data_IF_466328115946
#
_entry.id   IF_466328115946
#
_cell.length_a   1.000
_cell.length_b   1.000
_cell.length_c   1.000
_cell.angle_alpha   90.00
_cell.angle_beta   90.00
_cell.angle_gamma   90.00
#
_symmetry.space_group_name_H-M   'P 1'
#
loop_
_entity.id
_entity.type
_entity.pdbx_description
1 polymer ?
#
# COMPACT_ATOMS: atom_id res chain seq x y z
N UNK A 1 13.84 8.05 15.76
CA UNK A 1 13.24 7.70 14.43
C UNK A 1 14.20 7.76 13.07
N UNK A 2 14.37 8.62 12.23
CA UNK A 2 14.99 8.35 11.10
C UNK A 2 15.42 7.10 10.63
N UNK A 3 16.49 6.68 11.55
CA UNK A 3 17.30 5.61 11.23
C UNK A 3 16.25 4.02 11.60
N UNK A 4 15.58 4.18 12.31
CA UNK A 4 14.47 2.96 12.43
C UNK A 4 13.92 2.94 11.20
N UNK A 5 13.25 4.43 11.15
CA UNK A 5 12.67 4.00 9.41
C UNK A 5 13.26 3.53 8.11
N UNK A 6 14.26 3.79 8.23
CA UNK A 6 15.28 3.65 6.95
C UNK A 6 15.05 1.92 7.06
N UNK A 7 15.46 1.11 8.52
CA UNK A 7 15.66 -0.23 8.59
C UNK A 7 14.21 -0.88 8.21
N UNK A 8 13.47 -0.60 9.05
CA UNK A 8 12.24 -1.50 9.23
C UNK A 8 11.33 -0.76 8.36
N UNK A 9 11.18 0.26 7.41
CA UNK A 9 10.02 0.83 6.32
C UNK A 9 11.08 0.45 5.03
N UNK A 10 11.88 1.45 4.94
CA UNK A 10 12.83 1.73 3.52
C UNK A 10 13.68 0.16 2.78
N UNK A 11 14.06 -0.49 3.83
CA UNK A 11 14.97 -1.85 3.78
C UNK A 11 14.12 -2.81 3.48
N UNK A 12 12.98 -2.77 4.09
CA UNK A 12 11.93 -3.66 3.70
C UNK A 12 11.42 -3.19 2.44
N UNK A 13 11.58 -2.18 2.01
CA UNK A 13 10.47 -2.17 0.70
C UNK A 13 11.22 -2.57 -0.38
N UNK A 14 12.30 -2.17 -0.30
CA UNK A 14 13.07 -2.82 -1.44
C UNK A 14 13.60 -3.82 -1.45
N UNK A 15 13.75 -4.68 -0.56
CA UNK A 15 13.86 -6.53 -0.27
C UNK A 15 12.56 -6.83 -1.07
N UNK A 16 11.32 -6.45 -1.12
CA UNK A 16 10.08 -7.28 -1.15
C UNK A 16 10.02 -6.65 -2.94
N UNK A 17 10.25 -5.56 -3.73
CA UNK A 17 9.94 -5.16 -4.82
C UNK A 17 11.24 -5.79 -5.70
N UNK A 18 12.63 -5.77 -5.12
CA UNK A 18 13.96 -6.81 -5.69
C UNK A 18 12.90 -8.42 -6.26
N UNK A 19 12.01 -9.08 -5.22
CA UNK A 19 11.38 -10.48 -5.28
C UNK A 19 10.05 -9.59 -6.10
N UNK A 20 9.80 -8.93 -6.74
CA UNK A 20 9.18 -8.75 -7.77
C UNK A 20 7.28 -8.51 -6.81
N UNK A 21 7.24 -8.34 -5.67
CA UNK A 21 6.20 -7.55 -4.32
C UNK A 21 5.91 -6.51 -4.46
N UNK A 22 4.92 -5.50 -4.42
CA UNK A 22 4.63 -4.14 -4.31
C UNK A 22 4.14 -4.41 -3.01
N UNK A 23 5.26 -3.54 -1.73
CA UNK A 23 4.77 -3.14 -0.58
C UNK A 23 3.86 -2.18 -0.60
N UNK A 24 3.42 -2.26 0.92
CA UNK A 24 2.46 -0.97 1.24
C UNK A 24 3.62 -0.63 2.59
N UNK A 25 4.43 1.06 2.09
CA UNK A 25 5.13 0.99 2.82
C UNK A 25 4.28 1.89 4.03
N UNK A 26 3.44 2.69 3.82
CA UNK A 26 2.30 3.47 4.25
C UNK A 26 1.73 2.43 5.59
N UNK A 27 1.71 1.46 5.51
CA UNK A 27 1.08 0.66 6.43
C UNK A 27 2.11 0.11 7.59
N UNK A 28 3.22 0.15 7.26
CA UNK A 28 4.24 -0.57 7.85
C UNK A 28 5.04 0.98 8.60
N UNK A 29 4.79 1.80 7.79
CA UNK A 29 5.05 3.38 9.15
C UNK A 29 4.50 3.27 9.94
N UNK A 30 2.96 2.85 9.70
CA UNK A 30 2.02 2.99 10.90
C UNK A 30 2.34 1.99 12.20
N UNK A 31 2.77 0.59 11.72
CA UNK A 31 2.91 -0.45 12.36
C UNK A 31 4.33 -0.53 13.21
N UNK A 32 5.05 0.15 12.30
CA UNK A 32 6.62 0.04 13.43
C UNK A 32 6.74 1.37 13.60
N UNK A 33 6.46 2.52 12.98
CA UNK A 33 7.01 3.76 13.53
C UNK A 33 6.40 4.31 14.29
N UNK A 34 4.93 4.77 13.79
CA UNK A 34 4.03 5.21 14.36
C UNK A 34 3.07 5.08 15.83
N UNK A 35 3.58 4.05 15.66
CA UNK A 35 2.53 2.84 16.99
C UNK A 35 3.47 2.16 17.64
N UNK A 36 4.80 1.69 17.10
CA UNK A 36 5.72 1.28 17.71
C UNK A 36 7.11 1.92 18.50
N UNK A 37 7.50 2.58 17.28
CA UNK A 37 9.02 3.20 17.97
C UNK A 37 8.86 4.68 18.52
N UNK A 38 8.02 5.33 18.02
CA UNK A 38 7.43 6.76 18.20
C UNK A 38 6.04 6.78 19.28
N UNK A 39 5.43 5.43 19.63
CA UNK A 39 4.51 5.06 20.81
C UNK A 39 5.22 4.80 21.57
N UNK A 40 6.35 4.07 22.17
CA UNK A 40 7.11 3.51 22.84
C UNK A 40 7.74 5.02 23.46
N UNK A 41 8.27 5.46 22.85
CA UNK A 41 9.24 6.82 23.37
C UNK A 41 8.28 8.15 23.57
N UNK A 42 7.01 8.59 23.41
CA UNK A 42 6.12 9.29 23.94
C UNK A 42 5.41 8.87 24.92
N UNK A 43 5.34 7.04 25.73
CA UNK A 43 4.87 6.74 26.27
C UNK A 43 6.38 7.19 28.00
N UNK A 44 7.25 7.24 27.52
CA UNK A 44 8.65 7.19 28.21
C UNK A 44 8.60 8.73 28.40
N UNK A 45 8.32 9.46 27.67
CA UNK A 45 8.11 11.16 27.63
C UNK A 45 6.80 11.19 28.96
N UNK A 46 5.84 10.19 29.32
CA UNK A 46 4.54 10.62 30.16
C UNK A 46 3.05 10.99 29.42
N UNK A 47 3.64 10.03 28.23
CA UNK A 47 2.38 10.50 27.58
C UNK A 47 1.38 9.37 27.65
N UNK A 48 -0.37 9.96 27.45
CA UNK A 48 -1.09 8.73 27.66
C UNK A 48 -1.09 7.91 26.53
N UNK A 49 -1.66 8.64 25.62
CA UNK A 49 -2.09 8.52 23.92
C UNK A 49 -1.01 8.96 23.16
N UNK A 50 -1.25 8.33 21.54
CA UNK A 50 -0.72 9.16 20.34
C UNK A 50 -2.08 9.08 19.71
N UNK A 51 -1.90 10.47 19.46
CA UNK A 51 -3.36 10.64 18.37
C UNK A 51 -3.20 11.19 16.63
N UNK A 52 -3.70 10.46 16.08
CA UNK A 52 -3.43 10.42 14.76
C UNK A 52 -4.73 10.95 13.74
N UNK A 53 -3.94 11.86 12.45
CA UNK A 53 -4.97 12.28 12.05
C UNK A 53 -5.65 11.27 10.70
N UNK A 54 -5.65 10.41 11.13
CA UNK A 54 -6.47 9.04 10.18
C UNK A 54 -7.91 9.39 10.28
N UNK A 55 -8.55 9.31 8.95
CA UNK A 55 -9.97 9.01 9.12
C UNK A 55 -10.39 7.61 8.90
N UNK A 56 -10.27 7.46 10.72
CA UNK A 56 -10.80 5.96 10.91
C UNK A 56 -11.57 5.90 12.52
N UNK A 57 -12.44 4.97 13.03
CA UNK A 57 -12.32 5.17 14.25
C UNK A 57 -11.80 4.05 15.19
N UNK A 58 -12.15 4.05 16.49
CA UNK A 58 -11.74 2.67 17.47
C UNK A 58 -12.96 2.57 18.68
N UNK A 59 -13.42 1.49 18.98
CA UNK A 59 -14.75 1.19 19.51
C UNK A 59 -13.68 0.10 20.91
N UNK A 60 -14.26 0.13 21.62
CA UNK A 60 -13.80 -0.75 22.62
C UNK A 60 -14.51 -1.94 23.63
N UNK A 61 -14.56 -2.71 23.57
CA UNK A 61 -15.62 -3.75 23.87
C UNK A 61 -15.15 -4.66 24.79
N UNK A 62 -15.90 -5.49 25.88
CA UNK A 62 -15.70 -6.15 26.61
C UNK A 62 -15.91 -7.54 26.37
N UNK A 63 -15.23 -8.84 26.18
CA UNK A 63 -15.88 -10.28 25.39
C UNK A 63 -14.85 -10.91 26.26
N UNK A 64 -15.56 -11.75 27.10
CA UNK A 64 -14.86 -12.54 28.20
C UNK A 64 -14.42 -12.31 29.05
N UNK A 65 -13.98 -10.97 29.39
CA UNK A 65 -13.98 -10.08 30.53
C UNK A 65 -12.58 -9.67 30.07
N UNK A 66 -12.35 -9.49 28.86
CA UNK A 66 -11.31 -8.85 28.60
C UNK A 66 -11.34 -7.83 27.43
N UNK A 67 -10.90 -6.23 27.83
CA UNK A 67 -11.18 -5.17 26.58
C UNK A 67 -10.40 -5.83 25.02
N UNK A 68 -11.75 -5.54 24.01
CA UNK A 68 -10.75 -5.88 23.00
C UNK A 68 -11.20 -4.53 22.34
N UNK A 69 -10.11 -4.09 21.65
CA UNK A 69 -10.03 -2.54 20.83
C UNK A 69 -10.52 -3.09 19.23
N UNK A 70 -11.67 -2.73 18.91
CA UNK A 70 -11.92 -2.76 17.29
C UNK A 70 -11.49 -1.70 16.53
N UNK A 71 -10.92 -1.43 15.41
CA UNK A 71 -10.28 -0.41 14.28
C UNK A 71 -11.43 -0.64 13.31
N UNK A 72 -12.61 0.40 13.40
CA UNK A 72 -13.57 0.59 12.64
C UNK A 72 -13.48 1.56 11.43
N UNK A 73 -14.16 1.40 10.24
CA UNK A 73 -14.31 2.44 9.00
C UNK A 73 -14.62 4.14 9.68
N UNK A 74 -14.28 5.04 8.90
CA UNK A 74 -14.68 6.46 9.04
C UNK A 74 -15.80 6.61 8.77
N UNK A 75 -15.84 8.13 9.27
CA UNK A 75 -17.58 8.53 9.05
C UNK A 75 -17.63 8.71 7.68
N UNK A 76 -16.31 9.20 7.14
CA UNK A 76 -16.35 9.54 5.95
C UNK A 76 -15.89 8.28 4.94
N UNK A 77 -16.70 7.93 3.94
CA UNK A 77 -16.52 6.81 3.05
C UNK A 77 -15.45 7.09 1.51
N UNK A 78 -15.24 8.39 1.65
CA UNK A 78 -14.40 8.60 0.51
C UNK A 78 -13.52 9.04 0.69
N UNK A 79 -12.84 8.86 2.53
CA UNK A 79 -11.49 9.08 3.34
C UNK A 79 -11.22 7.99 4.10
N UNK A 80 -12.01 7.01 3.96
CA UNK A 80 -11.85 5.65 5.21
C UNK A 80 -9.69 5.54 5.03
N UNK A 81 -9.52 5.59 6.23
CA UNK A 81 -7.66 5.07 6.45
C UNK A 81 -7.82 3.82 6.95
N UNK A 82 -8.89 3.44 7.34
CA UNK A 82 -8.95 1.89 8.29
C UNK A 82 -7.65 1.10 7.43
N UNK A 83 -7.68 0.88 6.55
CA UNK A 83 -6.85 0.54 5.87
C UNK A 83 -4.96 -0.01 5.92
N UNK A 84 -4.75 1.49 6.38
CA UNK A 84 -3.48 2.08 6.24
C UNK A 84 -3.18 1.48 8.07
N UNK A 85 -3.79 1.07 8.40
CA UNK A 85 -4.36 0.74 10.06
C UNK A 85 -4.15 -1.38 10.30
N UNK A 86 -5.00 -1.63 9.68
CA UNK A 86 -4.94 -3.12 9.35
C UNK A 86 -3.99 -4.12 10.48
N UNK A 87 -2.58 -3.65 10.63
CA UNK A 87 -1.50 -4.73 11.02
C UNK A 87 -1.48 -4.13 12.21
N UNK A 88 -1.83 -3.21 13.29
CA UNK A 88 -1.72 -2.55 14.55
C UNK A 88 -2.71 -3.94 15.20
N UNK A 89 -1.36 -4.04 16.60
CA UNK A 89 -1.83 -4.94 17.18
C UNK A 89 -2.97 -4.46 18.52
N UNK A 90 -3.67 -5.36 19.30
CA UNK A 90 -4.63 -4.98 20.62
C UNK A 90 -3.78 -3.84 21.44
N UNK A 91 -2.49 -4.35 21.33
CA UNK A 91 -1.77 -3.26 22.54
C UNK A 91 -1.19 -1.86 21.67
N UNK A 92 -1.18 -1.69 20.67
CA UNK A 92 -1.35 -0.82 19.79
C UNK A 92 -2.22 0.10 19.60
N UNK A 93 -3.57 -0.70 19.43
CA UNK A 93 -4.51 -0.24 19.29
C UNK A 93 -5.34 0.71 20.29
N UNK A 94 -4.95 0.25 21.51
CA UNK A 94 -5.37 0.90 23.01
C UNK A 94 -4.61 1.92 22.95
N UNK A 95 -3.83 2.69 23.12
CA UNK A 95 -3.15 3.55 22.93
C UNK A 95 -3.07 4.63 21.78
N UNK A 96 -4.21 4.52 20.47
CA UNK A 96 -4.54 4.90 19.60
C UNK A 96 -5.14 5.78 19.89
N UNK A 97 -5.55 7.17 19.08
CA UNK A 97 -6.91 8.17 19.08
C UNK A 97 -6.37 8.58 17.66
N UNK A 98 -8.01 8.56 17.13
CA UNK A 98 -8.53 8.98 15.78
C UNK A 98 -9.75 10.01 16.38
N UNK A 99 -9.00 11.61 16.42
CA UNK A 99 -10.19 12.05 16.78
C UNK A 99 -11.18 12.84 15.61
N UNK A 100 -10.29 12.92 14.50
CA UNK A 100 -11.01 13.00 13.52
C UNK A 100 -12.43 12.14 12.90
N UNK A 101 -11.87 10.97 13.54
CA UNK A 101 -12.57 9.70 12.30
C UNK A 101 -14.04 9.46 12.26
N UNK A 102 -14.98 10.51 13.24
CA UNK A 102 -16.00 10.62 13.14
C UNK A 102 -16.72 12.11 12.47
N UNK A 103 -15.52 12.66 11.60
CA UNK A 103 -15.28 14.01 10.96
C UNK A 103 -15.89 13.80 9.24
N UNK A 104 -16.40 14.35 8.51
CA UNK A 104 -16.74 14.49 7.15
C UNK A 104 -15.25 15.30 6.43
N UNK A 105 -14.68 14.84 5.37
CA UNK A 105 -13.12 16.02 5.33
C UNK A 105 -13.50 17.33 4.89
N UNK A 106 -14.47 17.51 4.83
CA UNK A 106 -14.85 19.21 4.64
C UNK A 106 -15.05 19.70 5.83
N UNK A 107 -15.37 19.36 6.62
CA UNK A 107 -15.32 19.66 8.45
C UNK A 107 -14.37 20.00 8.47
N UNK A 108 -13.94 18.94 9.16
CA UNK A 108 -12.36 18.85 9.68
C UNK A 108 -11.14 20.43 8.57
N UNK A 109 -11.48 20.23 7.62
CA UNK A 109 -11.20 21.76 6.82
C UNK A 109 -11.65 22.88 7.15
N UNK A 110 -13.19 23.04 7.36
CA UNK A 110 -13.50 24.20 7.93
C UNK A 110 -13.10 24.44 9.73
N UNK A 111 -13.26 23.85 10.39
CA UNK A 111 -12.83 23.48 11.74
C UNK A 111 -11.17 24.26 11.76
N UNK A 112 -9.96 23.64 10.51
CA UNK A 112 -9.18 23.93 10.46
C UNK A 112 -8.94 25.66 10.04
N UNK A 113 -9.79 25.86 8.95
CA UNK A 113 -9.70 27.52 9.19
C UNK A 113 -10.05 28.42 9.81
N UNK A 114 -10.78 27.79 10.94
CA UNK A 114 -11.34 28.53 11.86
C UNK A 114 -10.34 28.76 12.73
N UNK A 115 -9.86 27.71 13.25
CA UNK A 115 -8.79 28.05 14.03
C UNK A 115 -7.01 28.38 13.53
N UNK A 116 -7.35 29.08 12.40
CA UNK A 116 -6.38 29.58 11.54
C UNK A 116 -5.13 28.78 11.48
N UNK A 117 -5.24 27.75 11.30
CA UNK A 117 -3.72 26.16 11.53
C UNK A 117 -2.81 26.95 9.77
N UNK A 118 -2.03 26.69 10.02
CA UNK A 118 -1.37 27.17 8.69
C UNK A 118 -1.11 25.69 7.72
N UNK A 119 -1.68 24.81 8.10
CA UNK A 119 -1.62 23.59 7.23
C UNK A 119 -3.03 23.68 6.81
N UNK A 120 -3.88 24.72 7.20
CA UNK A 120 -5.90 24.50 6.73
C UNK A 120 -5.67 24.37 5.44
N UNK A 121 -4.80 25.01 4.37
CA UNK A 121 -5.30 24.91 2.78
C UNK A 121 -4.11 24.18 2.42
N UNK A 122 -3.19 23.30 2.84
CA UNK A 122 -2.38 22.27 2.85
C UNK A 122 -3.03 21.03 2.25
N UNK A 123 -2.62 20.87 0.47
CA UNK A 123 -3.62 19.49 -0.17
C UNK A 123 -2.95 18.00 0.74
N UNK A 124 -3.98 17.22 0.23
CA UNK A 124 -3.38 16.05 0.92
C UNK A 124 -1.86 15.75 0.60
N UNK A 125 -1.57 15.09 1.26
CA UNK A 125 0.02 14.36 1.43
C UNK A 125 0.04 12.91 0.45
N UNK A 126 0.94 13.04 -0.63
CA UNK A 126 0.82 12.23 -1.96
C UNK A 126 2.17 12.02 -1.82
N UNK A 127 2.55 10.53 -1.93
CA UNK A 127 3.69 10.11 -1.73
C UNK A 127 4.19 8.78 -0.35
N UNK A 128 5.20 8.91 -0.29
CA UNK A 128 5.85 7.80 1.03
C UNK A 128 5.98 8.63 2.15
N UNK A 129 5.19 7.88 3.38
CA UNK A 129 5.59 8.62 4.53
C UNK A 129 6.90 8.81 4.91
N UNK A 130 6.98 10.15 5.52
CA UNK A 130 8.34 10.86 5.77
C UNK A 130 9.37 10.62 4.58
N UNK A 131 9.09 10.11 3.58
CA UNK A 131 9.75 10.59 2.25
C UNK A 131 9.56 11.52 1.49
N UNK A 132 7.94 11.56 0.98
CA UNK A 132 7.46 12.82 0.65
C UNK A 132 6.93 12.07 -0.67
N UNK A 133 6.95 13.04 -1.61
CA UNK A 133 6.52 12.94 -3.29
C UNK A 133 7.85 12.68 -4.11
N UNK A 134 7.41 11.22 -4.44
CA UNK A 134 8.41 10.54 -4.89
C UNK A 134 8.34 10.08 -6.70
N UNK A 135 9.01 10.21 -7.52
CA UNK A 135 9.05 8.96 -8.32
C UNK A 135 9.30 7.76 -8.68
N UNK A 136 8.64 7.09 -8.02
CA UNK A 136 8.61 5.44 -7.57
C UNK A 136 10.13 5.06 -8.35
N UNK A 137 9.80 4.47 -9.75
CA UNK A 137 10.43 3.95 -10.34
C UNK A 137 11.96 4.76 -9.92
N UNK A 138 12.34 5.71 -10.00
CA UNK A 138 13.32 6.52 -9.56
C UNK A 138 14.01 6.70 -8.25
N UNK A 139 12.92 6.65 -7.27
CA UNK A 139 13.73 6.45 -6.16
C UNK A 139 14.27 4.69 -5.91
N UNK A 140 13.66 3.77 -7.08
CA UNK A 140 13.90 2.72 -6.64
C UNK A 140 15.35 2.28 -7.34
N UNK A 141 15.44 2.59 -8.07
CA UNK A 141 16.87 2.73 -8.82
C UNK A 141 17.47 3.25 -8.07
N UNK A 142 17.91 3.89 -6.97
CA UNK A 142 18.92 4.28 -6.51
C UNK A 142 19.37 3.16 -5.80
N UNK A 143 18.96 1.69 -5.61
CA UNK A 143 19.31 0.13 -4.82
C UNK A 143 19.53 -0.86 -6.03
N UNK A 144 17.98 -0.64 -6.90
CA UNK A 144 17.90 -1.62 -7.60
C UNK A 144 17.96 -1.05 -9.11
N UNK A 145 19.20 -1.91 -9.71
CA UNK A 145 19.43 -1.59 -10.98
C UNK A 145 18.76 -1.77 -12.02
N UNK A 146 18.28 -0.78 -13.20
CA UNK A 146 17.61 -0.62 -14.04
C UNK A 146 17.97 -1.92 -15.00
N UNK A 147 17.55 -3.07 -15.81
CA UNK A 147 17.79 -3.98 -16.46
C UNK A 147 16.21 -3.83 -17.37
N UNK A 148 16.81 -3.90 -19.07
CA UNK A 148 16.01 -4.01 -20.29
C UNK A 148 15.21 -5.14 -19.75
N UNK A 149 13.91 -5.51 -20.01
CA UNK A 149 13.44 -6.65 -20.11
C UNK A 149 12.33 -7.03 -21.34
N UNK A 150 11.50 -7.71 -21.22
CA UNK A 150 10.43 -8.27 -22.60
C UNK A 150 9.11 -7.39 -22.14
N UNK A 151 7.77 -6.96 -22.43
CA UNK A 151 6.33 -7.18 -21.86
C UNK A 151 5.85 -7.94 -23.56
N UNK A 152 5.02 -8.97 -22.84
CA UNK A 152 4.36 -10.41 -23.69
C UNK A 152 2.96 -9.99 -23.63
N UNK A 153 1.87 -9.46 -24.27
CA UNK A 153 0.71 -9.51 -24.36
C UNK A 153 0.21 -11.04 -24.49
N UNK A 154 -0.85 -11.52 -23.34
CA UNK A 154 -1.47 -12.45 -23.13
C UNK A 154 -3.10 -12.31 -23.99
N UNK A 155 -3.42 -12.76 -24.86
CA UNK A 155 -4.85 -12.32 -25.10
C UNK A 155 -5.76 -13.13 -24.58
N UNK A 156 -7.04 -12.69 -24.49
CA UNK A 156 -8.11 -13.08 -23.76
C UNK A 156 -8.47 -14.67 -24.12
N UNK A 157 -8.39 -14.97 -24.76
CA UNK A 157 -8.42 -16.26 -25.91
C UNK A 157 -7.41 -17.42 -25.62
N UNK A 158 -6.14 -16.51 -24.54
CA UNK A 158 -5.59 -17.71 -23.80
C UNK A 158 -5.85 -19.40 -23.01
N UNK A 159 -5.34 -20.29 -23.55
CA UNK A 159 -6.52 -21.46 -23.18
C UNK A 159 -6.11 -22.25 -21.76
N UNK A 160 -5.06 -21.38 -21.25
CA UNK A 160 -5.09 -21.54 -19.45
C UNK A 160 -6.25 -20.67 -19.07
N UNK A 161 -7.09 -19.62 -19.46
CA UNK A 161 -8.27 -19.39 -19.02
C UNK A 161 -9.24 -19.91 -18.84
N UNK A 162 -9.24 -21.08 -20.05
CA UNK A 162 -10.66 -21.96 -20.22
C UNK A 162 -10.77 -23.04 -18.90
N UNK A 163 -9.50 -23.45 -18.03
CA UNK A 163 -9.28 -23.88 -17.10
C UNK A 163 -10.02 -23.36 -15.50
N UNK A 164 -10.98 -23.34 -14.93
CA UNK A 164 -11.52 -22.85 -14.33
C UNK A 164 -11.78 -23.89 -12.68
N UNK A 165 -10.87 -23.31 -12.04
CA UNK A 165 -11.21 -24.16 -10.55
C UNK A 165 -12.31 -24.24 -10.09
N UNK A 166 -13.15 -25.24 -9.29
CA UNK A 166 -14.35 -25.65 -9.30
C UNK A 166 -14.83 -23.98 -8.13
N UNK A 167 -15.76 -23.46 -8.35
CA UNK A 167 -16.36 -22.54 -7.37
C UNK A 167 -16.16 -22.50 -5.98
N UNK A 168 -16.40 -23.36 -5.37
CA UNK A 168 -15.72 -23.80 -4.00
C UNK A 168 -14.44 -24.01 -3.45
N UNK A 169 -13.71 -24.54 -4.50
CA UNK A 169 -12.12 -24.53 -4.38
C UNK A 169 -11.54 -22.73 -3.80
N UNK A 170 -11.67 -22.53 -2.73
CA UNK A 170 -11.05 -20.92 -2.65
C UNK A 170 -9.86 -20.62 -2.67
N UNK A 171 -9.38 -22.03 -2.64
CA UNK A 171 -7.42 -22.02 -2.64
C UNK A 171 -7.19 -22.12 -3.93
N UNK A 172 -7.73 -22.87 -4.95
CA UNK A 172 -7.45 -22.76 -6.24
C UNK A 172 -8.02 -21.32 -7.05
N UNK A 173 -9.02 -20.73 -6.91
CA UNK A 173 -9.26 -19.81 -7.57
C UNK A 173 -8.61 -18.51 -6.81
N UNK A 174 -7.78 -18.71 -5.32
CA UNK A 174 -6.58 -17.29 -5.00
C UNK A 174 -5.72 -17.75 -5.51
N UNK A 175 -4.89 -18.70 -6.35
CA UNK A 175 -3.60 -19.07 -6.56
C UNK A 175 -3.35 -18.47 -7.89
N UNK A 176 -2.43 -17.65 -7.97
CA UNK A 176 -1.78 -16.92 -9.24
C UNK A 176 -1.93 -17.38 -10.53
N UNK A 177 -2.31 -17.13 -11.43
CA UNK A 177 -1.93 -17.85 -12.88
C UNK A 177 -0.67 -17.73 -13.17
N UNK A 178 0.21 -18.74 -14.06
CA UNK A 178 1.76 -19.10 -14.32
C UNK A 178 1.68 -18.31 -15.60
N UNK A 179 2.18 -17.62 -16.39
CA UNK A 179 2.35 -17.20 -17.79
C UNK A 179 3.69 -17.98 -18.24
N UNK A 180 4.10 -17.79 -19.65
CA UNK A 180 5.51 -18.10 -19.69
C UNK A 180 5.35 -17.51 -21.04
N UNK A 181 7.04 -17.10 -21.55
CA UNK A 181 7.09 -16.57 -22.80
C UNK A 181 6.16 -16.48 -24.31
N UNK A 182 5.69 -18.28 -24.15
CA UNK A 182 5.27 -19.05 -24.76
C UNK A 182 4.00 -18.63 -25.15
N UNK A 183 3.28 -18.57 -24.25
CA UNK A 183 1.64 -18.10 -23.61
C UNK A 183 1.22 -16.74 -24.53
N UNK A 184 2.12 -15.96 -24.76
CA UNK A 184 2.09 -14.60 -25.20
C UNK A 184 3.22 -13.98 -26.23
N UNK A 185 2.69 -12.75 -26.74
CA UNK A 185 3.07 -12.32 -27.97
C UNK A 185 3.97 -11.01 -27.57
N UNK A 186 5.55 -11.11 -27.74
CA UNK A 186 6.24 -9.94 -27.64
C UNK A 186 5.63 -8.33 -28.16
N UNK A 187 5.33 -7.37 -27.37
CA UNK A 187 4.72 -6.41 -27.55
C UNK A 187 5.26 -5.18 -27.11
N UNK A 188 6.36 -5.12 -26.72
CA UNK A 188 7.06 -3.59 -25.87
C UNK A 188 8.30 -4.40 -25.13
N UNK A 189 9.02 -3.71 -24.54
CA UNK A 189 10.08 -3.60 -23.87
C UNK A 189 9.95 -2.91 -21.96
N UNK A 190 10.95 -3.11 -21.32
CA UNK A 190 11.09 -2.26 -19.99
C UNK A 190 11.99 -2.26 -19.09
N UNK A 191 11.96 -1.43 -18.33
CA UNK A 191 13.47 -1.19 -17.54
C UNK A 191 13.60 -2.04 -16.05
N UNK A 192 12.92 -2.88 -16.20
CA UNK A 192 12.77 -3.98 -14.99
C UNK A 192 11.57 -4.40 -14.64
N UNK A 193 11.21 -5.64 -14.56
CA UNK A 193 9.74 -6.23 -14.40
C UNK A 193 9.77 -6.21 -12.89
N UNK A 194 10.47 -5.66 -11.41
CA UNK A 194 10.31 -5.61 -9.93
C UNK A 194 9.56 -3.75 -10.23
N UNK A 195 10.26 -2.59 -11.15
CA UNK A 195 9.18 -1.66 -11.42
C UNK A 195 7.92 -1.64 -11.46
N UNK A 196 7.18 -2.26 -11.44
CA UNK A 196 5.87 -3.10 -11.92
C UNK A 196 4.81 -3.76 -11.17
N UNK A 197 3.90 -3.38 -11.10
CA UNK A 197 2.83 -3.71 -9.81
C UNK A 197 1.92 -4.33 -10.75
N UNK A 198 0.80 -5.68 -10.32
CA UNK A 198 -0.11 -5.90 -10.95
C UNK A 198 -1.35 -5.48 -11.05
N UNK A 199 -2.14 -5.32 -12.05
CA UNK A 199 -2.68 -3.96 -12.32
C UNK A 199 -2.63 -3.19 -12.86
N UNK A 200 -1.58 -2.22 -12.47
CA UNK A 200 -0.80 -1.47 -13.33
C UNK A 200 -1.18 -1.35 -15.17
N UNK A 201 -1.48 0.26 -15.73
CA UNK A 201 -1.90 0.57 -16.97
C UNK A 201 -1.20 1.43 -17.27
N UNK A 202 -0.38 2.60 -16.92
CA UNK A 202 -0.18 3.31 -16.57
C UNK A 202 1.78 3.30 -17.20
N UNK A 203 2.56 4.03 -18.14
CA UNK A 203 4.16 3.91 -17.56
C UNK A 203 4.46 2.30 -18.29
N UNK A 204 4.08 1.67 -19.24
CA UNK A 204 4.18 0.40 -20.14
C UNK A 204 5.08 0.88 -21.38
N UNK A 205 4.77 2.09 -21.66
CA UNK A 205 5.22 2.36 -23.08
C UNK A 205 4.46 2.22 -24.26
N UNK A 206 3.83 1.24 -24.19
CA UNK A 206 2.74 0.35 -25.39
C UNK A 206 1.67 1.45 -25.95
N UNK A 207 1.84 1.57 -26.90
CA UNK A 207 0.64 2.90 -28.11
C UNK A 207 -0.03 1.53 -28.70
N UNK A 208 -0.71 2.39 -29.59
CA UNK A 208 -1.58 1.83 -30.65
C UNK A 208 -2.90 0.68 -30.95
N UNK A 209 -3.26 0.19 -29.44
CA UNK A 209 -4.14 -0.60 -29.16
C UNK A 209 -5.75 0.38 -28.85
N UNK A 210 -6.59 -0.64 -29.13
CA UNK A 210 -7.82 -0.13 -28.53
C UNK A 210 -8.23 0.19 -27.46
N UNK A 211 -7.58 -0.95 -26.99
CA UNK A 211 -8.06 -1.27 -25.76
C UNK A 211 -6.85 -1.29 -24.57
N UNK A 212 -6.99 -0.72 -23.36
CA UNK A 212 -5.90 -0.47 -22.34
C UNK A 212 -5.18 -2.02 -21.94
N UNK A 213 -3.71 -2.40 -22.34
CA UNK A 213 -3.42 -3.59 -21.53
C UNK A 213 -2.91 -2.96 -20.23
N UNK A 214 -3.38 -3.91 -18.86
CA UNK A 214 -3.03 -4.17 -17.72
C UNK A 214 -1.91 -5.20 -17.79
N UNK A 215 -0.85 -4.98 -16.56
CA UNK A 215 -0.28 -5.81 -16.06
C UNK A 215 -0.38 -7.21 -15.37
N UNK A 216 -1.02 -8.37 -15.64
CA UNK A 216 -1.42 -9.57 -14.63
C UNK A 216 -0.35 -10.30 -14.32
N UNK A 217 1.02 -10.24 -14.77
CA UNK A 217 1.74 -11.08 -14.19
C UNK A 217 2.97 -10.39 -14.25
N UNK A 218 4.07 -10.35 -13.14
CA UNK A 218 5.39 -10.01 -13.44
C UNK A 218 6.50 -11.12 -13.11
N UNK A 219 7.07 -11.51 -13.97
CA UNK A 219 8.77 -12.94 -13.37
C UNK A 219 9.73 -11.54 -13.24
N UNK A 220 10.22 -11.28 -11.96
CA UNK A 220 11.92 -10.85 -11.97
C UNK A 220 12.90 -11.74 -12.02
N UNK A 221 13.01 -12.95 -11.95
CA UNK A 221 13.79 -13.52 -12.39
C UNK A 221 14.39 -13.47 -14.16
N UNK A 222 12.98 -14.32 -14.60
CA UNK A 222 13.27 -13.91 -16.31
C UNK A 222 13.17 -12.23 -17.16
N UNK A 223 12.67 -11.66 -15.72
CA UNK A 223 12.87 -10.26 -16.22
C UNK A 223 11.45 -10.13 -17.33
N UNK A 224 10.56 -10.12 -17.09
CA UNK A 224 9.74 -10.35 -18.16
C UNK A 224 8.13 -9.93 -17.54
N UNK A 225 7.02 -8.99 -17.83
CA UNK A 225 5.79 -8.54 -17.86
C UNK A 225 4.81 -8.95 -19.23
N UNK A 226 3.83 -9.48 -18.33
CA UNK A 226 2.87 -10.13 -19.15
C UNK A 226 1.67 -9.16 -18.69
#
# INVERSE_FOLDING_TARGET
>A
LSEQYRQRVVEYMFAEYEQGRTPNPDVLCNREIKFDVFLKEALKMGADFVATGHYCRKAEEVINGRTVYRLLAGADKNKDQSYFLCQLTQEQLRYALFPIGDMLKPQVREIAQEQKLATAKRKDSQGICFVGKVDLPVFLQQQIAAKQGNVHEILPSWRGYAQQPAEDDLVALAEPRHYTVRDGKKVGTHNGAHFYTIGQRKGLGIGGRKESLFIIATDVKENVIY
#
